data_IF_802455769579
#
_entry.id   IF_802455769579
#
_cell.length_a   1.000
_cell.length_b   1.000
_cell.length_c   1.000
_cell.angle_alpha   90.00
_cell.angle_beta   90.00
_cell.angle_gamma   90.00
#
_symmetry.space_group_name_H-M   'P 1'
#
loop_
_entity.id
_entity.type
_entity.pdbx_description
1 polymer ?
#
# COMPACT_ATOMS: atom_id res chain seq x y z
N UNK A 1 20.50 14.99 5.08
CA UNK A 1 19.37 14.70 3.77
C UNK A 1 18.19 14.10 3.73
N UNK A 2 17.13 14.53 3.50
CA UNK A 2 15.69 13.54 3.15
C UNK A 2 15.66 13.07 1.96
N UNK A 3 14.72 12.14 2.75
CA UNK A 3 14.58 11.30 1.24
C UNK A 3 13.33 11.93 0.51
N UNK A 4 13.35 12.19 -1.22
CA UNK A 4 12.42 12.89 -1.63
C UNK A 4 10.98 11.94 -2.11
N UNK A 5 10.49 12.90 -1.03
CA UNK A 5 8.19 12.42 -1.42
C UNK A 5 7.57 13.48 -2.33
N UNK A 6 7.32 12.16 -3.22
CA UNK A 6 6.63 13.19 -4.48
C UNK A 6 4.67 13.26 -4.53
N UNK A 7 4.74 12.17 -3.76
CA UNK A 7 3.19 12.72 -3.35
C UNK A 7 2.60 11.18 -2.51
N UNK A 8 1.64 11.30 -2.22
CA UNK A 8 0.75 10.01 -1.47
C UNK A 8 0.08 9.11 -2.29
N UNK A 9 0.80 7.72 -2.31
CA UNK A 9 0.78 6.99 -3.65
C UNK A 9 -0.85 5.85 -2.97
N UNK A 10 -1.03 5.31 -1.91
CA UNK A 10 -1.95 5.03 -1.37
C UNK A 10 -2.32 5.07 0.80
N UNK A 11 -3.60 4.49 0.52
CA UNK A 11 -3.62 4.62 2.17
C UNK A 11 -4.62 3.84 2.12
N UNK A 12 -3.82 2.70 3.23
CA UNK A 12 -4.43 1.07 3.55
C UNK A 12 -5.25 1.47 4.74
N UNK A 13 -5.95 0.97 5.12
CA UNK A 13 -6.80 0.41 6.01
C UNK A 13 -7.50 -0.95 5.99
N UNK A 14 -8.02 -1.51 7.63
CA UNK A 14 -8.37 -2.71 7.54
C UNK A 14 -9.63 -2.68 7.59
N UNK A 15 -10.35 -4.18 7.33
CA UNK A 15 -11.72 -4.15 6.57
C UNK A 15 -11.65 -5.73 7.33
N UNK A 16 -11.56 -5.43 8.42
CA UNK A 16 -11.63 -7.06 9.30
C UNK A 16 -13.44 -7.32 9.78
N UNK A 17 -14.10 -6.15 10.11
CA UNK A 17 -15.36 -6.07 10.57
C UNK A 17 -16.66 -6.60 9.50
N UNK A 18 -16.39 -6.45 8.27
CA UNK A 18 -17.51 -6.72 7.30
C UNK A 18 -16.93 -7.71 6.26
N UNK A 19 -17.64 -7.71 5.53
CA UNK A 19 -17.51 -8.72 3.73
C UNK A 19 -16.41 -7.67 2.99
N UNK A 20 -15.64 -8.12 2.30
CA UNK A 20 -14.83 -6.99 1.19
C UNK A 20 -15.80 -6.19 0.59
N UNK A 21 -16.88 -7.51 -0.16
CA UNK A 21 -17.95 -6.39 -1.17
C UNK A 21 -18.91 -5.23 -0.46
N UNK A 22 -19.21 -5.84 0.67
CA UNK A 22 -20.03 -5.04 1.31
C UNK A 22 -19.39 -3.71 1.76
N UNK A 23 -17.83 -3.69 2.11
CA UNK A 23 -17.02 -2.05 2.18
C UNK A 23 -16.79 -1.49 0.94
N UNK A 24 -16.18 -2.95 -0.16
CA UNK A 24 -16.41 -1.70 -1.64
C UNK A 24 -17.79 -1.31 -1.86
N UNK A 25 -19.06 -1.54 -1.33
CA UNK A 25 -20.18 -1.08 -1.92
C UNK A 25 -20.23 0.08 -1.07
N UNK A 26 -20.06 0.47 -0.36
CA UNK A 26 -19.76 1.88 0.39
C UNK A 26 -19.20 2.61 -0.50
N UNK A 27 -17.96 2.28 -0.64
CA UNK A 27 -16.78 3.11 -1.52
C UNK A 27 -17.64 3.18 -3.12
N UNK A 28 -18.00 2.38 -3.43
CA UNK A 28 -18.96 3.10 -4.78
C UNK A 28 -19.69 3.31 -4.47
N UNK A 29 -21.22 3.33 -4.29
CA UNK A 29 -22.42 3.87 -4.14
C UNK A 29 -22.55 4.97 -3.40
N UNK A 30 -21.36 5.51 -2.48
CA UNK A 30 -21.91 6.05 -0.92
C UNK A 30 -21.04 7.41 -1.44
N UNK A 31 -19.56 6.93 -1.52
CA UNK A 31 -18.81 7.87 -1.96
C UNK A 31 -18.14 8.56 -3.55
N UNK A 32 -18.70 7.24 -4.81
CA UNK A 32 -18.29 7.41 -6.04
C UNK A 32 -16.99 6.54 -6.41
N UNK A 33 -16.65 6.27 -5.64
CA UNK A 33 -15.14 5.67 -6.05
C UNK A 33 -15.21 4.63 -6.42
N UNK A 34 -14.60 4.08 -7.28
CA UNK A 34 -14.56 2.76 -8.14
C UNK A 34 -12.95 1.98 -7.66
N UNK A 35 -13.33 0.80 -7.77
CA UNK A 35 -12.57 -0.14 -7.38
C UNK A 35 -11.34 -0.47 -8.26
N UNK A 36 -10.24 -0.51 -8.43
CA UNK A 36 -9.65 -0.55 -9.68
C UNK A 36 -9.37 -2.53 -10.00
N UNK A 37 -9.18 -2.64 -11.23
CA UNK A 37 -9.76 -3.65 -11.98
C UNK A 37 -8.86 -4.28 -12.11
N UNK A 38 -7.46 -4.04 -11.46
CA UNK A 38 -6.40 -4.27 -12.04
C UNK A 38 -5.46 -4.91 -10.96
N UNK A 39 -5.86 -4.49 -9.33
CA UNK A 39 -5.54 -5.71 -8.08
C UNK A 39 -5.48 -7.07 -8.63
N UNK A 40 -3.77 -7.72 -8.24
CA UNK A 40 -3.74 -8.54 -8.08
C UNK A 40 -4.22 -9.26 -6.95
N UNK A 41 -4.19 -10.50 -7.54
CA UNK A 41 -5.17 -11.26 -5.96
C UNK A 41 -3.69 -11.98 -5.09
N UNK A 42 -3.88 -11.66 -4.03
CA UNK A 42 -2.86 -12.02 -2.85
C UNK A 42 -3.09 -12.81 -2.12
N UNK A 43 -2.96 -14.00 -1.98
CA UNK A 43 -3.43 -15.33 -1.63
C UNK A 43 -3.75 -15.00 0.39
N UNK A 44 -4.41 -15.29 1.31
CA UNK A 44 -4.58 -14.81 1.97
C UNK A 44 -4.83 -13.51 2.81
N UNK A 45 -5.03 -12.72 1.62
CA UNK A 45 -5.25 -10.77 1.65
C UNK A 45 -6.22 -10.38 0.81
N UNK A 46 -7.64 -11.06 1.24
CA UNK A 46 -8.93 -10.04 0.73
C UNK A 46 -9.00 -8.77 0.65
N UNK A 47 -9.56 -8.54 -0.87
CA UNK A 47 -9.67 -6.70 -0.55
C UNK A 47 -9.43 -6.22 -2.20
N UNK A 48 -9.77 -5.03 -1.65
CA UNK A 48 -9.84 -4.01 -3.13
C UNK A 48 -9.25 -2.90 -2.69
N UNK A 49 -8.66 -2.46 -4.25
CA UNK A 49 -7.88 -1.31 -4.09
C UNK A 49 -8.83 -0.04 -4.91
N UNK A 50 -9.06 1.14 -4.12
CA UNK A 50 -10.42 1.89 -4.84
C UNK A 50 -9.70 3.09 -5.06
N UNK A 51 -10.21 3.75 -6.33
CA UNK A 51 -9.53 4.57 -6.96
C UNK A 51 -9.75 5.91 -6.68
N UNK A 52 -9.28 6.62 -6.30
CA UNK A 52 -9.12 8.09 -5.45
C UNK A 52 -8.69 9.67 -6.56
N UNK A 53 -9.34 9.94 -7.32
CA UNK A 53 -8.98 11.13 -8.41
C UNK A 53 -7.81 10.51 -9.53
N UNK A 54 -6.97 10.74 -10.35
CA UNK A 54 -5.75 10.68 -11.35
C UNK A 54 -4.94 9.92 -10.44
N UNK A 55 -4.55 9.61 -9.28
CA UNK A 55 -3.27 9.05 -8.50
C UNK A 55 -3.62 8.44 -7.58
N UNK A 56 -4.51 8.90 -6.36
CA UNK A 56 -4.75 8.39 -5.33
C UNK A 56 -5.28 6.99 -5.13
N UNK A 57 -5.09 6.40 -4.40
CA UNK A 57 -6.21 5.17 -3.56
C UNK A 57 -5.99 4.51 -2.23
N UNK A 58 -6.88 4.19 -1.93
CA UNK A 58 -7.36 3.66 -0.57
C UNK A 58 -7.32 2.07 -1.11
N UNK A 59 -6.29 1.84 -0.39
CA UNK A 59 -6.33 -0.15 -0.11
C UNK A 59 -7.10 -0.75 0.75
N UNK A 60 -8.29 -1.66 0.73
CA UNK A 60 -9.12 -2.15 1.34
C UNK A 60 -8.64 -3.37 1.92
N UNK A 61 -7.86 -4.04 2.96
CA UNK A 61 -7.37 -4.89 3.75
C UNK A 61 -8.12 -5.90 4.17
N UNK A 62 -8.62 -6.80 4.26
CA UNK A 62 -8.70 -7.93 4.84
C UNK A 62 -8.35 -8.95 5.29
N UNK A 63 -8.69 -9.98 5.76
CA UNK A 63 -8.07 -11.24 6.26
C UNK A 63 -7.60 -11.49 7.60
N UNK A 64 -6.91 -12.49 7.99
CA UNK A 64 -6.29 -11.96 9.30
C UNK A 64 -5.07 -11.93 9.73
N UNK A 65 -4.67 -11.59 10.91
CA UNK A 65 -3.17 -10.66 11.17
C UNK A 65 -2.79 -11.50 12.55
N UNK A 66 -1.75 -11.87 12.35
CA UNK A 66 -0.47 -11.59 11.73
C UNK A 66 -0.67 -11.75 10.00
N UNK A 67 -1.14 -11.15 8.94
CA UNK A 67 -1.39 -11.74 7.11
C UNK A 67 -0.07 -12.78 7.09
N UNK A 68 -1.40 -13.81 5.78
CA UNK A 68 0.34 -14.63 5.46
C UNK A 68 1.26 -13.91 4.64
N UNK A 69 1.65 -12.50 4.73
CA UNK A 69 2.84 -12.35 4.12
C UNK A 69 3.12 -11.30 5.17
N UNK A 70 3.12 -11.96 6.32
CA UNK A 70 3.91 -11.18 7.37
C UNK A 70 5.36 -11.23 7.76
N UNK A 71 6.38 -10.60 8.00
CA UNK A 71 7.77 -11.32 7.81
C UNK A 71 7.83 -11.06 8.93
N UNK A 72 7.40 -10.69 10.41
CA UNK A 72 7.69 -10.84 11.93
C UNK A 72 6.36 -9.64 12.70
N UNK A 73 6.77 -9.85 13.66
CA UNK A 73 6.68 -8.78 15.20
C UNK A 73 6.53 -7.52 14.01
N UNK A 74 5.44 -7.17 14.17
CA UNK A 74 5.70 -5.37 13.67
C UNK A 74 6.04 -5.50 11.85
N UNK A 75 6.08 -6.02 11.25
CA UNK A 75 6.26 -6.24 9.74
C UNK A 75 5.81 -7.00 9.32
N UNK A 76 4.18 -6.09 8.89
CA UNK A 76 3.49 -6.92 8.38
C UNK A 76 2.80 -6.01 6.86
N UNK A 77 2.82 -5.93 5.88
CA UNK A 77 2.39 -5.68 4.96
C UNK A 77 0.91 -4.79 4.40
N UNK A 78 0.24 -5.95 5.39
CA UNK A 78 -1.35 -5.56 5.40
C UNK A 78 -1.75 -5.22 6.05
N UNK A 79 -0.80 -4.65 7.37
CA UNK A 79 -1.29 -3.64 8.85
C UNK A 79 -1.63 -2.50 8.15
N UNK A 80 -2.60 -1.51 8.89
CA UNK A 80 -2.45 0.07 8.60
C UNK A 80 -1.62 0.76 7.88
N UNK A 81 -1.14 1.51 6.90
CA UNK A 81 -0.06 2.16 6.66
C UNK A 81 -0.46 3.62 5.77
N UNK A 82 0.02 4.26 5.70
CA UNK A 82 0.02 4.92 4.30
C UNK A 82 1.45 4.98 3.51
N UNK A 83 1.14 4.66 2.54
CA UNK A 83 2.55 4.98 0.84
C UNK A 83 2.87 6.13 0.58
N UNK A 84 3.89 6.58 0.37
CA UNK A 84 4.57 7.59 -0.01
C UNK A 84 5.16 7.21 -1.04
N UNK A 85 4.83 7.78 -2.49
CA UNK A 85 5.99 7.82 -3.58
C UNK A 85 7.22 8.34 -3.66
N UNK A 86 7.96 7.52 -4.15
CA UNK A 86 9.16 8.08 -4.15
C UNK A 86 9.85 7.79 -5.79
N UNK A 87 10.87 8.44 -6.30
CA UNK A 87 11.01 8.23 -7.81
C UNK A 87 11.75 6.98 -7.93
N UNK A 88 12.64 6.29 -6.94
CA UNK A 88 13.48 5.50 -7.24
C UNK A 88 13.83 4.79 -5.68
N UNK A 89 13.40 3.49 -5.68
CA UNK A 89 13.26 2.12 -4.41
C UNK A 89 14.57 2.27 -4.40
N UNK A 90 15.42 1.85 -5.11
CA UNK A 90 16.51 1.44 -5.17
C UNK A 90 17.46 2.32 -4.15
N UNK A 91 17.60 3.45 -4.86
CA UNK A 91 18.05 4.76 -4.48
C UNK A 91 17.60 5.09 -3.03
N UNK A 92 16.03 5.14 -2.80
CA UNK A 92 15.72 5.17 -1.33
C UNK A 92 16.24 4.40 -0.56
N UNK A 93 16.82 2.73 -0.77
CA UNK A 93 16.76 2.37 0.00
C UNK A 93 18.23 2.10 0.60
N UNK A 94 19.18 2.54 -0.64
CA UNK A 94 20.62 3.25 0.34
C UNK A 94 20.61 4.31 0.60
N UNK A 95 19.82 5.46 0.28
CA UNK A 95 19.87 6.43 1.01
C UNK A 95 19.85 6.06 2.91
N UNK A 96 17.91 5.69 3.00
CA UNK A 96 17.45 5.10 4.23
C UNK A 96 19.05 4.14 5.32
N UNK A 97 20.02 3.46 4.62
CA UNK A 97 21.50 2.60 4.44
C UNK A 97 22.41 3.72 5.47
N UNK A 98 22.23 4.79 4.48
CA UNK A 98 23.45 5.64 4.57
C UNK A 98 22.65 6.54 5.47
N UNK A 99 21.73 6.90 5.95
CA UNK A 99 21.16 7.49 7.34
C UNK A 99 21.05 6.79 8.29
N UNK A 100 21.18 5.88 8.24
CA UNK A 100 21.32 5.15 9.49
C UNK A 100 19.64 4.59 9.93
N UNK A 101 18.59 4.88 9.15
CA UNK A 101 17.16 5.01 9.43
C UNK A 101 17.01 3.38 9.37
N UNK A 102 16.28 2.84 10.34
CA UNK A 102 16.10 1.20 10.65
C UNK A 102 15.10 1.18 9.60
N UNK A 103 14.67 -0.01 8.38
CA UNK A 103 13.72 -0.17 7.99
C UNK A 103 13.70 -1.75 7.28
N UNK A 104 12.51 -2.02 6.94
CA UNK A 104 12.31 -3.83 6.27
C UNK A 104 12.08 -3.78 5.00
N UNK A 105 11.73 -4.71 3.91
CA UNK A 105 11.34 -4.66 3.11
C UNK A 105 10.28 -5.70 2.66
N UNK A 106 9.19 -5.89 1.67
CA UNK A 106 8.33 -7.17 1.07
C UNK A 106 8.40 -7.03 -0.20
N UNK A 107 8.33 -8.59 -1.01
CA UNK A 107 7.75 -8.55 -2.16
C UNK A 107 6.45 -8.95 -2.33
N UNK A 108 5.87 -8.77 -1.30
CA UNK A 108 4.01 -9.58 -1.09
C UNK A 108 3.40 -9.20 -2.28
N UNK A 109 3.45 -8.02 -3.15
CA UNK A 109 2.82 -6.75 -3.91
C UNK A 109 2.61 -7.54 -5.14
N UNK A 110 4.49 -8.04 -5.24
CA UNK A 110 4.85 -8.41 -6.75
C UNK A 110 6.02 -8.92 -6.59
N UNK A 111 6.82 -10.06 -6.85
CA UNK A 111 8.12 -10.39 -7.02
C UNK A 111 8.96 -9.15 -7.51
N UNK A 112 8.90 -8.48 -8.77
CA UNK A 112 9.35 -7.38 -9.20
C UNK A 112 9.63 -6.40 -8.57
N UNK A 113 9.10 -6.17 -7.32
CA UNK A 113 8.70 -4.63 -6.67
C UNK A 113 9.48 -5.15 -5.61
N UNK A 114 10.18 -4.49 -4.87
CA UNK A 114 10.81 -4.48 -4.02
C UNK A 114 9.81 -2.86 -3.11
N UNK A 115 8.92 -3.49 -1.47
CA UNK A 115 8.47 -2.20 -0.88
C UNK A 115 9.19 -2.27 0.42
N UNK A 116 9.17 -0.39 0.62
CA UNK A 116 10.39 -0.17 1.80
C UNK A 116 9.20 0.14 2.77
N UNK A 117 9.36 -0.26 4.34
CA UNK A 117 8.45 0.39 4.99
C UNK A 117 9.42 0.48 6.40
N UNK A 118 8.85 2.03 6.91
CA UNK A 118 9.45 2.68 8.29
C UNK A 118 8.70 2.42 8.86
N UNK A 119 9.24 3.23 10.19
CA UNK A 119 8.11 3.42 11.41
C UNK A 119 8.76 4.79 11.94
N UNK A 120 7.71 5.88 12.35
CA UNK A 120 7.69 7.09 12.46
C UNK A 120 8.43 7.15 14.49
N UNK A 121 8.24 8.23 15.17
CA UNK A 121 8.86 8.03 15.91
C UNK A 121 7.93 7.55 17.35
N UNK A 122 6.23 7.86 16.85
CA UNK A 122 5.29 7.36 17.30
C UNK A 122 4.84 5.85 17.33
N UNK A 123 5.34 4.82 16.80
CA UNK A 123 5.01 3.44 15.74
C UNK A 123 4.66 3.72 14.42
N UNK A 124 4.00 4.86 13.87
CA UNK A 124 3.21 4.74 12.69
C UNK A 124 4.07 4.30 11.86
N UNK A 125 3.26 3.22 10.98
CA UNK A 125 4.45 2.41 9.57
C UNK A 125 4.00 3.30 8.40
N UNK A 126 4.87 3.55 8.29
CA UNK A 126 4.91 4.31 6.64
C UNK A 126 5.64 3.29 5.36
N UNK A 127 4.70 2.94 4.41
CA UNK A 127 5.62 2.47 2.89
C UNK A 127 5.96 3.67 2.08
N UNK A 128 7.43 3.20 1.49
CA UNK A 128 8.02 3.51 0.62
C UNK A 128 7.74 3.39 -1.02
N UNK A 129 6.83 3.90 -1.50
CA UNK A 129 6.80 3.09 -2.65
C UNK A 129 6.96 3.85 -4.23
N UNK A 130 7.49 2.60 -4.91
CA UNK A 130 7.87 3.02 -6.38
C UNK A 130 7.07 4.26 -6.84
N UNK A 131 7.27 5.10 -7.22
CA UNK A 131 6.18 5.93 -7.90
C UNK A 131 5.39 5.46 -9.40
N UNK A 132 5.34 4.67 -10.07
CA UNK A 132 4.91 4.36 -11.44
C UNK A 132 4.53 2.95 -11.08
N UNK A 133 4.73 2.29 -10.26
CA UNK A 133 4.61 0.70 -10.09
C UNK A 133 2.91 0.57 -8.71
N UNK A 134 2.20 -0.76 -9.00
CA UNK A 134 1.05 -0.82 -8.10
C UNK A 134 0.09 0.46 -8.47
N UNK A 135 0.41 1.08 -9.23
CA UNK A 135 -0.73 1.46 -9.59
C UNK A 135 -1.62 1.00 -10.43
N UNK A 136 -2.42 0.07 -9.80
CA UNK A 136 -3.56 -0.91 -10.78
C UNK A 136 -4.21 -0.46 -11.18
N UNK A 137 -3.84 0.36 -11.86
CA UNK A 137 -4.87 1.43 -13.38
C UNK A 137 -5.75 0.32 -14.13
N UNK A 138 -6.74 -0.28 -13.44
CA UNK A 138 -7.75 -0.45 -14.51
C UNK A 138 -8.45 0.71 -15.48
N UNK A 139 -9.63 0.40 -15.73
CA UNK A 139 -10.12 1.19 -17.00
C UNK A 139 -10.78 2.53 -16.39
N UNK A 140 -11.17 1.76 -15.20
CA UNK A 140 -11.68 3.52 -14.30
C UNK A 140 -11.02 4.58 -14.51
N UNK A 141 -9.66 4.78 -14.55
CA UNK A 141 -8.70 5.71 -14.82
C UNK A 141 -8.44 5.87 -16.18
N UNK A 142 -8.64 5.54 -17.06
CA UNK A 142 -8.15 5.61 -18.28
C UNK A 142 -9.05 6.62 -19.31
N UNK A 143 -10.40 7.25 -18.26
CA UNK A 143 -11.04 8.05 -18.75
C UNK A 143 -10.60 9.93 -18.72
#
# INVERSE_FOLDING_TARGET
MAIKILEIHHHAVRIDRQPPETVRGFYENVLGLPADTGRPTIPGVPGYWINVGAVGQIHLIGGDMPSPVARGPGQDPAAPHVALAVANVVETKAELERMGVPFWTSKAASPELEQLFVTDPCGNMIELHQIDKCRCRGDSRKA
#
